data_IF_306109233420
#
_entry.id   IF_306109233420
#
_cell.length_a   1.000
_cell.length_b   1.000
_cell.length_c   1.000
_cell.angle_alpha   90.00
_cell.angle_beta   90.00
_cell.angle_gamma   90.00
#
_symmetry.space_group_name_H-M   'P 1'
#
loop_
_entity.id
_entity.type
_entity.pdbx_description
1 polymer ?
#
# COMPACT_ATOMS: atom_id res chain seq x y z
N UNK A 1 -23.84 -14.05 -3.02
CA UNK A 1 -22.02 -14.25 -2.59
C UNK A 1 -21.80 -12.80 -1.76
N UNK A 2 -21.97 -12.79 -0.82
CA UNK A 2 -20.55 -11.36 -0.70
C UNK A 2 -19.25 -11.27 -0.43
N UNK A 3 -18.91 -10.43 -1.34
CA UNK A 3 -17.36 -10.37 -0.92
C UNK A 3 -17.17 -9.11 0.17
N UNK A 4 -15.97 -9.25 0.85
CA UNK A 4 -15.44 -8.53 1.75
C UNK A 4 -15.33 -7.20 1.19
N UNK A 5 -15.48 -6.02 2.09
CA UNK A 5 -14.79 -5.01 1.89
C UNK A 5 -14.18 -4.43 3.08
N UNK A 6 -12.74 -3.83 2.77
CA UNK A 6 -12.26 -2.97 4.02
C UNK A 6 -12.07 -1.93 3.27
N UNK A 7 -11.79 -0.74 4.55
CA UNK A 7 -11.21 0.64 4.33
C UNK A 7 -10.72 1.05 5.21
N UNK A 8 -9.28 1.44 5.05
CA UNK A 8 -8.68 2.29 6.24
C UNK A 8 -7.98 3.24 5.76
N UNK A 9 -7.63 4.14 6.73
CA UNK A 9 -6.81 5.40 6.64
C UNK A 9 -5.36 5.01 7.27
N UNK A 10 -4.18 5.47 6.19
CA UNK A 10 -3.04 5.05 6.83
C UNK A 10 -2.38 6.95 6.51
N UNK A 11 -1.18 6.90 7.24
CA UNK A 11 -0.24 7.90 7.04
C UNK A 11 1.04 7.41 6.36
N UNK A 12 1.39 8.19 5.68
CA UNK A 12 3.06 7.62 4.87
C UNK A 12 3.69 8.29 5.95
N UNK A 13 4.74 7.28 6.60
CA UNK A 13 5.66 7.40 7.26
C UNK A 13 6.94 7.72 6.77
N UNK A 14 6.86 7.07 5.34
CA UNK A 14 8.23 6.98 4.99
C UNK A 14 9.10 8.00 4.70
N UNK A 15 10.53 8.28 4.84
CA UNK A 15 10.63 9.56 4.79
C UNK A 15 11.23 10.18 3.34
N UNK A 16 10.79 9.92 2.37
CA UNK A 16 10.90 10.23 0.94
C UNK A 16 9.81 9.82 0.26
N UNK A 17 8.56 9.64 1.49
CA UNK A 17 7.07 9.19 0.39
C UNK A 17 6.89 8.32 0.06
N UNK A 18 6.01 8.16 -0.43
CA UNK A 18 5.79 6.61 -1.33
C UNK A 18 6.37 6.30 -2.38
N UNK A 19 7.52 5.84 -2.74
CA UNK A 19 8.56 6.26 -3.90
C UNK A 19 8.98 4.91 -4.64
N UNK A 20 9.65 4.35 -4.86
CA UNK A 20 9.94 3.52 -6.37
C UNK A 20 9.61 2.07 -5.22
N UNK A 21 10.66 2.15 -4.18
CA UNK A 21 10.81 0.95 -3.38
C UNK A 21 9.85 0.42 -2.69
N UNK A 22 9.15 0.92 -2.01
CA UNK A 22 7.78 0.86 -0.99
C UNK A 22 6.84 0.57 -2.18
N UNK A 23 6.90 0.95 -3.32
CA UNK A 23 5.77 0.93 -4.08
C UNK A 23 5.89 -1.00 -4.72
N UNK A 24 6.90 -0.76 -5.04
CA UNK A 24 7.36 -2.10 -5.67
C UNK A 24 6.94 -3.38 -4.72
N UNK A 25 7.03 -3.43 -3.16
CA UNK A 25 6.69 -3.92 -2.25
C UNK A 25 5.40 -4.06 -2.53
N UNK A 26 4.69 -2.89 -2.44
CA UNK A 26 2.97 -2.81 -2.24
C UNK A 26 2.78 -4.08 -2.85
N UNK A 27 2.85 -3.57 -4.18
CA UNK A 27 2.21 -4.62 -5.44
C UNK A 27 2.93 -5.65 -5.52
N UNK A 28 4.03 -6.01 -4.74
CA UNK A 28 4.37 -7.58 -5.05
C UNK A 28 3.19 -8.34 -4.01
N UNK A 29 3.01 -7.29 -2.76
CA UNK A 29 2.24 -8.29 -1.85
C UNK A 29 0.42 -8.42 -2.33
N UNK A 30 0.62 -7.49 -3.21
CA UNK A 30 -1.35 -7.75 -3.73
C UNK A 30 -1.28 -8.81 -4.86
N UNK A 31 0.26 -9.14 -5.51
CA UNK A 31 -0.15 -10.66 -6.00
C UNK A 31 -0.42 -11.70 -5.59
N UNK A 32 -0.11 -11.55 -4.32
CA UNK A 32 -0.67 -13.25 -3.53
C UNK A 32 -2.18 -13.16 -2.88
N UNK A 33 -3.01 -12.05 -3.18
CA UNK A 33 -4.49 -12.06 -2.63
C UNK A 33 -5.37 -11.96 -3.77
N UNK A 34 -6.52 -12.60 -3.08
CA UNK A 34 -7.65 -12.41 -4.50
C UNK A 34 -8.57 -11.46 -3.79
N UNK A 35 -8.34 -10.19 -4.47
CA UNK A 35 -8.93 -9.33 -4.29
C UNK A 35 -8.74 -7.93 -5.03
N UNK A 36 -9.54 -7.00 -5.20
CA UNK A 36 -9.07 -5.70 -5.55
C UNK A 36 -8.78 -4.80 -4.95
N UNK A 37 -7.18 -4.17 -4.95
CA UNK A 37 -6.90 -3.33 -4.24
C UNK A 37 -6.99 -1.91 -4.99
N UNK A 38 -7.17 -0.84 -4.06
CA UNK A 38 -7.03 0.72 -4.21
C UNK A 38 -6.39 1.49 -2.91
N UNK A 39 -5.78 2.90 -3.98
CA UNK A 39 -5.22 3.62 -2.87
C UNK A 39 -5.32 4.78 -3.58
N UNK A 40 -5.88 5.85 -2.25
CA UNK A 40 -6.69 7.05 -3.19
C UNK A 40 -5.56 8.01 -2.05
N UNK A 41 -5.24 9.22 -2.75
CA UNK A 41 -4.73 10.42 -2.32
C UNK A 41 -5.25 11.82 -2.31
N UNK A 42 -6.12 12.00 -1.72
CA UNK A 42 -7.18 12.80 -2.11
C UNK A 42 -8.40 12.60 -2.97
N UNK A 43 -7.99 13.69 -4.29
CA UNK A 43 -8.95 13.03 -5.74
C UNK A 43 -8.71 12.10 -6.65
N UNK A 44 -7.07 11.52 -6.07
CA UNK A 44 -6.62 10.33 -6.98
C UNK A 44 -6.64 9.42 -6.81
N UNK A 45 -6.87 8.51 -7.21
CA UNK A 45 -6.94 6.88 -6.81
C UNK A 45 -6.27 6.02 -7.78
N UNK A 46 -4.92 5.09 -7.21
CA UNK A 46 -4.48 3.80 -7.81
C UNK A 46 -4.88 2.29 -7.74
N UNK A 47 -4.69 1.96 -8.57
CA UNK A 47 -5.04 0.42 -8.80
C UNK A 47 -3.45 -0.09 -7.97
N UNK A 48 -3.63 -0.67 -6.93
CA UNK A 48 -2.57 -0.74 -6.36
C UNK A 48 -1.75 -2.20 -6.68
N UNK A 49 -2.10 -2.93 -8.01
CA UNK A 49 -1.51 -3.55 -8.68
C UNK A 49 -0.44 -3.04 -9.48
N UNK A 50 -0.61 -1.78 -9.98
CA UNK A 50 0.05 -1.16 -11.10
C UNK A 50 0.99 -0.37 -10.26
N UNK A 51 2.44 -0.77 -10.51
CA UNK A 51 3.17 0.92 -10.19
C UNK A 51 3.19 1.80 -10.67
N UNK A 52 3.31 2.17 -12.01
CA UNK A 52 3.23 3.80 -12.38
C UNK A 52 1.63 4.70 -11.71
N UNK A 53 0.70 3.81 -11.26
CA UNK A 53 -0.52 4.25 -10.77
C UNK A 53 -0.12 4.60 -9.49
N UNK A 54 0.47 3.86 -8.56
CA UNK A 54 0.62 4.23 -7.70
C UNK A 54 2.13 5.42 -7.31
N UNK A 55 2.61 5.19 -8.65
CA UNK A 55 3.63 6.48 -8.17
C UNK A 55 2.98 8.21 -8.42
N UNK A 56 2.09 7.69 -9.48
CA UNK A 56 1.25 9.08 -9.67
C UNK A 56 0.13 9.08 -8.57
N UNK A 57 0.28 8.95 -7.64
CA UNK A 57 -0.29 9.41 -6.43
C UNK A 57 0.69 10.26 -5.90
N UNK A 58 1.64 10.76 -5.97
CA UNK A 58 2.78 11.47 -5.42
C UNK A 58 2.68 11.66 -4.02
N UNK A 59 2.44 10.64 -2.69
CA UNK A 59 2.23 10.89 -1.78
C UNK A 59 3.44 10.95 -1.25
N UNK A 60 3.62 12.19 -0.51
CA UNK A 60 4.46 12.88 -0.02
C UNK A 60 4.69 12.16 1.66
N UNK A 61 5.88 12.44 2.83
CA UNK A 61 5.81 12.21 4.14
C UNK A 61 4.47 12.60 4.68
N UNK A 62 3.50 12.19 5.46
CA UNK A 62 2.94 12.60 6.13
C UNK A 62 1.67 12.57 5.60
N UNK A 63 1.49 12.17 4.51
CA UNK A 63 0.11 12.43 3.85
C UNK A 63 -0.48 11.25 4.17
N UNK A 64 -1.89 11.27 4.32
CA UNK A 64 -3.03 10.00 4.63
C UNK A 64 -3.48 9.69 3.30
N UNK A 65 -3.53 8.49 3.41
CA UNK A 65 -3.67 7.58 2.39
C UNK A 65 -5.09 6.55 2.51
N UNK A 66 -5.96 6.91 1.77
CA UNK A 66 -7.19 5.65 1.79
C UNK A 66 -7.40 4.64 1.14
N UNK A 67 -7.09 3.32 1.85
CA UNK A 67 -7.19 2.04 1.30
C UNK A 67 -8.47 0.85 1.47
N UNK A 68 -8.33 0.84 -0.06
CA UNK A 68 -10.09 -0.12 -0.04
C UNK A 68 -9.47 -1.12 -0.69
N UNK A 69 -9.96 -2.21 -0.13
CA UNK A 69 -9.83 -3.64 -0.32
C UNK A 69 -11.33 -4.36 -0.73
N UNK A 70 -11.46 -5.19 -1.43
CA UNK A 70 -12.73 -5.42 -2.01
C UNK A 70 -12.43 -6.92 -2.98
N UNK A 71 -13.23 -8.06 -2.17
CA UNK A 71 -12.64 -9.45 -2.52
C UNK A 71 -12.21 -10.52 -1.43
N UNK A 72 -12.22 -11.96 -1.55
CA UNK A 72 -12.30 -12.68 -0.66
C UNK A 72 -11.02 -12.52 0.42
N UNK A 73 -10.02 -12.07 -0.11
CA UNK A 73 -8.46 -12.15 0.77
C UNK A 73 -8.61 -10.69 0.97
N UNK A 74 -9.58 -9.70 1.11
CA UNK A 74 -9.39 -8.14 1.37
C UNK A 74 -9.15 -8.18 2.93
N UNK A 75 -9.61 -8.59 3.63
CA UNK A 75 -9.29 -8.40 4.85
C UNK A 75 -7.31 -8.81 5.60
N UNK A 76 -7.29 -9.79 4.67
CA UNK A 76 -5.36 -10.21 4.93
C UNK A 76 -4.91 -9.41 3.95
N UNK A 77 -5.20 -8.93 3.10
CA UNK A 77 -4.19 -8.27 3.02
C UNK A 77 -4.26 -6.40 3.20
N UNK A 78 -5.55 -6.17 3.81
CA UNK A 78 -5.80 -4.69 4.39
C UNK A 78 -4.59 -4.73 5.83
N UNK A 79 -4.65 -5.82 6.14
CA UNK A 79 -3.60 -6.19 7.56
C UNK A 79 -2.43 -6.30 7.60
N UNK A 80 -1.88 -6.41 6.12
CA UNK A 80 -0.79 -6.75 5.84
C UNK A 80 -0.30 -5.11 5.02
N UNK A 81 -1.04 -4.65 4.57
CA UNK A 81 -0.49 -3.25 4.47
C UNK A 81 -0.90 -2.64 5.05
N UNK A 82 -1.98 -2.46 5.88
CA UNK A 82 -1.61 -1.53 7.02
C UNK A 82 -0.48 -1.49 7.87
N UNK A 83 -0.03 -2.56 8.25
CA UNK A 83 1.05 -2.75 9.15
C UNK A 83 2.58 -2.19 8.20
N UNK A 84 2.54 -2.38 7.07
CA UNK A 84 3.58 -1.98 5.85
C UNK A 84 3.38 -0.33 6.22
N UNK A 85 2.67 0.04 6.34
CA UNK A 85 2.62 1.64 6.46
C UNK A 85 3.09 2.24 7.81
N UNK A 86 2.53 1.48 8.63
CA UNK A 86 2.32 1.72 10.05
C UNK A 86 4.01 1.79 10.40
N UNK A 87 4.30 0.55 9.70
CA UNK A 87 6.44 0.33 10.57
C UNK A 87 6.84 1.38 9.78
N UNK A 88 6.16 2.10 8.53
CA UNK A 88 7.05 3.01 7.92
C UNK A 88 8.15 2.34 6.97
N UNK A 89 7.69 1.29 6.54
CA UNK A 89 8.62 0.20 5.99
C UNK A 89 9.72 -0.28 6.53
N UNK A 90 9.92 -0.39 7.45
CA UNK A 90 11.58 -0.21 8.37
C UNK A 90 11.23 -1.81 8.00
N UNK A 91 10.13 -2.31 8.91
CA UNK A 91 10.22 -3.85 8.62
C UNK A 91 10.51 -4.41 7.50
N UNK A 92 10.33 -4.32 6.48
CA UNK A 92 10.94 -4.39 4.55
C UNK A 92 12.04 -4.14 4.51
N UNK A 93 12.34 -2.79 4.97
CA UNK A 93 14.06 -2.19 4.35
C UNK A 93 15.09 -3.81 5.20
N UNK A 94 14.56 -4.00 6.86
CA UNK A 94 15.99 -4.56 6.92
C UNK A 94 16.42 -5.84 6.55
N UNK A 95 15.70 -6.56 5.35
CA UNK A 95 16.07 -7.15 4.51
C UNK A 95 16.94 -6.64 3.68
N UNK A 96 16.85 -5.41 3.55
CA UNK A 96 18.00 -5.07 2.26
C UNK A 96 18.46 -4.08 2.57
N UNK A 97 19.25 -3.88 3.74
CA UNK A 97 19.53 -2.33 4.60
C UNK A 97 21.13 -2.25 4.47
N UNK A 98 21.41 -3.35 4.04
CA UNK A 98 23.02 -3.63 3.69
C UNK A 98 23.67 -2.93 2.23
N UNK A 99 22.37 -2.25 1.89
CA UNK A 99 22.58 -1.65 0.33
C UNK A 99 22.82 -0.62 1.18
N UNK A 100 22.71 -0.05 2.21
CA UNK A 100 22.44 1.56 1.81
C UNK A 100 24.05 1.73 3.19
#
# INVERSE_FOLDING_TARGET
MQESVCRQIVTVKMKQGLHLRPISEIVRMTRDYACDFKISNGDRSANAREVYDLLELQALPETELVLEAVGDDATKLMEEIVQFFESGYKKFEEVSDLSD
#
